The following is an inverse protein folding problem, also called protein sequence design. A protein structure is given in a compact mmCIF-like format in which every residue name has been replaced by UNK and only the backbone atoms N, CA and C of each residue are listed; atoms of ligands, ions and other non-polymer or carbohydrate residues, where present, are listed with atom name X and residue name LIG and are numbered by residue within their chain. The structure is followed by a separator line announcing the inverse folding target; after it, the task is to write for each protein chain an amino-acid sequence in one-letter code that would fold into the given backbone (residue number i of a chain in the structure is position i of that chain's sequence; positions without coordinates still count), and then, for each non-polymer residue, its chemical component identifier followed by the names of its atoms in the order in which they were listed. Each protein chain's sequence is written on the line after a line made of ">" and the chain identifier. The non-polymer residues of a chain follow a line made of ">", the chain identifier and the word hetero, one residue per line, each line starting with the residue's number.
data_IF_972173919858
#
_entry.id   IF_972173919858
#
_cell.length_a   1.000
_cell.length_b   1.000
_cell.length_c   1.000
_cell.angle_alpha   90.00
_cell.angle_beta   90.00
_cell.angle_gamma   90.00
#
_symmetry.space_group_name_H-M   'P 1'
#
loop_
_entity.id
_entity.type
_entity.pdbx_description
1 polymer ?
#
# COMPACT_ATOMS: atom_id res chain seq x y z
N UNK A 1 19.89 -37.71 -19.08
CA UNK A 1 20.27 -37.12 -18.09
C UNK A 1 19.26 -36.04 -18.01
N UNK A 2 18.31 -35.71 -16.76
CA UNK A 2 17.83 -34.92 -16.31
C UNK A 2 18.57 -33.64 -16.02
N UNK A 3 18.12 -32.38 -16.80
CA UNK A 3 18.48 -30.94 -16.22
C UNK A 3 17.48 -30.83 -15.72
N UNK A 4 17.83 -30.72 -14.12
CA UNK A 4 16.38 -29.61 -13.26
C UNK A 4 16.91 -28.24 -12.91
N UNK A 5 15.84 -27.70 -13.86
CA UNK A 5 15.83 -25.80 -13.71
C UNK A 5 15.41 -25.68 -12.49
N UNK A 6 16.31 -24.87 -11.80
CA UNK A 6 15.93 -23.96 -10.66
C UNK A 6 14.61 -22.74 -10.85
N UNK A 7 14.02 -22.67 -9.53
CA UNK A 7 12.71 -21.53 -9.65
C UNK A 7 14.01 -20.18 -9.62
N UNK A 8 13.47 -18.98 -10.74
CA UNK A 8 14.30 -18.01 -11.02
C UNK A 8 13.07 -16.82 -10.98
N UNK A 9 12.47 -16.51 -9.96
CA UNK A 9 11.56 -15.03 -9.40
C UNK A 9 12.25 -14.35 -10.79
N UNK A 10 11.48 -13.95 -11.21
CA UNK A 10 12.27 -12.15 -12.42
C UNK A 10 11.28 -11.19 -12.32
N UNK A 11 10.13 -11.53 -11.47
CA UNK A 11 9.34 -9.90 -11.55
C UNK A 11 8.96 -10.11 -10.14
N UNK A 12 8.30 -8.35 -9.98
CA UNK A 12 7.11 -8.53 -8.68
C UNK A 12 5.81 -8.39 -9.74
N UNK A 13 4.77 -8.91 -9.63
CA UNK A 13 3.75 -8.19 -10.40
C UNK A 13 2.84 -7.64 -9.70
N UNK A 14 2.51 -7.94 -8.39
CA UNK A 14 1.08 -6.93 -7.30
C UNK A 14 1.11 -7.69 -6.45
N UNK A 15 1.08 -6.82 -5.35
CA UNK A 15 0.49 -6.76 -3.95
C UNK A 15 -1.11 -7.23 -4.47
N UNK A 16 -2.11 -7.69 -3.17
CA UNK A 16 -3.26 -7.95 -2.63
C UNK A 16 -3.59 -7.40 -1.86
N UNK A 17 -4.60 -6.65 -1.63
CA UNK A 17 -4.96 -6.11 -0.20
C UNK A 17 -6.63 -6.12 0.15
N UNK A 18 -6.74 -6.99 0.96
CA UNK A 18 -8.75 -7.31 1.26
C UNK A 18 -8.80 -5.65 2.07
N UNK A 19 -9.78 -5.55 1.79
CA UNK A 19 -10.61 -4.19 1.83
C UNK A 19 -11.84 -4.02 2.15
N UNK A 20 -12.77 -3.89 3.41
CA UNK A 20 -13.67 -3.90 3.62
C UNK A 20 -14.56 -2.81 3.26
N UNK A 21 -14.70 -1.73 2.59
CA UNK A 21 -15.06 -0.70 2.01
C UNK A 21 -14.41 -0.15 0.72
N UNK A 22 -14.97 -0.75 -0.18
CA UNK A 22 -14.08 -0.41 -1.44
C UNK A 22 -13.72 0.93 -2.14
N UNK A 23 -14.89 2.19 -1.61
CA UNK A 23 -14.84 3.26 -1.80
C UNK A 23 -14.03 4.14 -0.63
N UNK A 24 -14.13 3.72 0.13
CA UNK A 24 -12.91 4.27 0.84
C UNK A 24 -11.61 4.12 0.45
N UNK A 25 -11.36 2.81 0.64
CA UNK A 25 -10.17 2.18 0.29
C UNK A 25 -9.62 2.67 -1.44
N UNK A 26 -10.88 3.09 -2.23
CA UNK A 26 -10.35 4.23 -3.39
C UNK A 26 -9.67 5.17 -3.33
N UNK A 27 -10.49 6.24 -1.86
CA UNK A 27 -10.28 7.55 -1.75
C UNK A 27 -8.53 7.40 -1.43
N UNK A 28 -8.52 6.34 -0.34
CA UNK A 28 -7.32 6.56 0.09
C UNK A 28 -6.12 6.46 -0.97
N UNK A 29 -6.07 5.09 -1.86
CA UNK A 29 -5.15 4.68 -2.57
C UNK A 29 -5.31 5.73 -3.75
N UNK A 30 -6.58 5.83 -4.23
CA UNK A 30 -6.33 6.70 -5.44
C UNK A 30 -6.09 8.46 -5.32
N UNK A 31 -7.06 8.84 -4.08
CA UNK A 31 -6.69 10.51 -4.02
C UNK A 31 -5.58 10.40 -2.92
N UNK A 32 -6.10 10.01 -1.48
CA UNK A 32 -5.04 10.89 -0.35
C UNK A 32 -3.49 9.96 -1.03
N UNK A 33 -3.17 8.91 -1.83
CA UNK A 33 -1.82 8.58 -2.01
C UNK A 33 -1.63 9.01 -3.71
N UNK A 34 -2.36 9.00 -4.33
CA UNK A 34 -2.49 9.78 -5.38
C UNK A 34 -2.11 8.42 -6.93
N UNK A 35 -2.46 6.92 -6.13
CA UNK A 35 -2.12 6.53 -7.83
C UNK A 35 -2.65 6.22 -8.40
N UNK A 36 -2.58 6.08 -9.71
CA UNK A 36 -2.94 5.98 -11.14
C UNK A 36 -3.83 4.35 -10.89
N UNK A 37 -5.65 4.62 -11.46
CA UNK A 37 -5.90 3.38 -11.32
C UNK A 37 -6.33 3.00 -12.66
N UNK A 38 -5.83 1.71 -12.72
CA UNK A 38 -6.11 1.02 -14.38
C UNK A 38 -7.33 0.24 -14.24
N UNK A 39 -7.58 -0.11 -15.67
CA UNK A 39 -8.85 -1.02 -15.79
C UNK A 39 -8.61 -2.47 -15.78
N UNK A 40 -9.61 -3.44 -15.08
CA UNK A 40 -9.39 -4.45 -15.36
C UNK A 40 -10.54 -5.35 -15.73
N UNK A 41 -10.25 -6.54 -16.08
CA UNK A 41 -11.30 -7.19 -16.63
C UNK A 41 -12.09 -8.46 -15.71
N UNK A 42 -12.05 -8.24 -14.54
CA UNK A 42 -12.36 -9.31 -13.41
C UNK A 42 -14.13 -8.55 -13.13
N UNK A 43 -14.63 -9.11 -12.64
CA UNK A 43 -16.32 -9.06 -12.50
C UNK A 43 -16.29 -9.03 -10.78
N UNK A 44 -15.32 -9.20 -9.86
CA UNK A 44 -15.91 -9.22 -8.33
C UNK A 44 -15.23 -8.14 -8.24
N UNK A 45 -15.82 -7.26 -7.14
CA UNK A 45 -16.14 -5.80 -6.84
C UNK A 45 -13.98 -5.51 -6.17
N UNK A 46 -13.39 -4.71 -6.66
CA UNK A 46 -12.14 -4.50 -6.19
C UNK A 46 -11.73 -3.23 -7.53
N UNK A 47 -10.38 -2.81 -7.38
CA UNK A 47 -9.91 -1.79 -8.03
C UNK A 47 -7.95 -2.10 -8.56
N UNK A 48 -7.88 -1.44 -9.28
CA UNK A 48 -6.57 -1.99 -9.62
C UNK A 48 -5.69 -0.34 -9.65
N UNK A 49 -4.48 -0.28 -9.03
CA UNK A 49 -3.13 0.74 -9.32
C UNK A 49 -2.38 0.74 -10.04
N UNK A 50 -1.34 1.25 -10.88
CA UNK A 50 -0.36 0.73 -11.12
C UNK A 50 0.78 1.91 -11.03
N UNK A 51 1.82 1.45 -10.56
CA UNK A 51 3.53 1.97 -10.61
C UNK A 51 4.37 1.53 -10.95
N UNK A 52 5.29 2.13 -12.05
CA UNK A 52 6.12 1.55 -12.65
C UNK A 52 6.16 -0.17 -12.91
N UNK A 53 5.54 -0.41 -13.03
CA UNK A 53 5.25 -1.97 -14.14
C UNK A 53 4.71 -2.55 -12.56
N UNK A 54 4.52 -1.98 -11.35
CA UNK A 54 3.98 -3.31 -10.55
C UNK A 54 2.42 -2.41 -10.17
N UNK A 55 1.71 -3.41 -9.50
CA UNK A 55 0.17 -3.11 -9.16
C UNK A 55 -0.20 -3.40 -8.00
N UNK A 56 -1.24 -2.80 -7.64
CA UNK A 56 -2.00 -3.03 -6.16
C UNK A 56 -3.57 -3.08 -6.38
N UNK A 57 -3.50 -4.72 -5.91
CA UNK A 57 -5.05 -4.53 -6.03
C UNK A 57 -5.49 -4.68 -5.13
N UNK A 58 -6.89 -3.67 -4.98
CA UNK A 58 -7.54 -3.95 -3.94
C UNK A 58 -8.81 -4.98 -4.15
N UNK A 59 -9.15 -5.77 -3.27
CA UNK A 59 -10.16 -6.95 -3.39
C UNK A 59 -11.08 -6.78 -2.07
N UNK A 60 -13.10 -6.06 -2.66
CA UNK A 60 -13.68 -6.01 -1.43
C UNK A 60 -13.90 -7.53 -0.57
N UNK A 61 -13.77 -7.30 0.58
CA UNK A 61 -14.06 -8.41 1.35
C UNK A 61 -14.55 -7.94 2.26
N UNK A 62 -16.32 -8.01 2.94
CA UNK A 62 -16.77 -7.68 4.24
C UNK A 62 -16.43 -7.84 5.02
N UNK A 63 -15.19 -9.09 5.22
CA UNK A 63 -15.14 -9.61 6.02
C UNK A 63 -13.59 -9.21 6.62
N UNK A 64 -12.86 -8.16 6.02
CA UNK A 64 -11.73 -7.81 6.18
C UNK A 64 -11.26 -8.08 7.38
N UNK A 65 -10.57 -7.68 8.42
CA UNK A 65 -9.78 -6.86 9.02
C UNK A 65 -8.63 -6.38 9.29
N UNK A 66 -8.18 -5.52 10.35
CA UNK A 66 -7.54 -5.04 10.74
C UNK A 66 -6.05 -6.00 10.61
N UNK A 67 -5.05 -5.54 10.15
CA UNK A 67 -3.57 -6.16 9.87
C UNK A 67 -2.77 -5.87 11.63
N UNK A 68 -3.52 -4.31 11.70
CA UNK A 68 -2.46 -3.76 13.10
C UNK A 68 -2.16 -4.94 14.25
N UNK A 69 -0.59 -5.04 14.28
CA UNK A 69 -0.35 -6.29 14.99
C UNK A 69 0.49 -5.47 15.86
N UNK A 70 1.20 -4.55 15.86
CA UNK A 70 1.83 -3.71 16.30
C UNK A 70 1.23 -2.24 16.69
N UNK A 71 0.21 -1.85 17.19
CA UNK A 71 -0.42 -0.54 17.30
C UNK A 71 0.48 0.69 17.97
N UNK A 72 1.73 0.13 19.03
CA UNK A 72 3.00 1.62 18.68
C UNK A 72 4.01 1.67 18.02
N UNK A 73 4.81 0.82 17.24
CA UNK A 73 5.42 0.91 15.92
C UNK A 73 4.81 0.33 14.95
N UNK A 74 4.55 1.49 13.96
CA UNK A 74 3.74 1.12 12.58
C UNK A 74 4.46 0.09 11.77
N UNK A 75 5.57 0.63 11.61
CA UNK A 75 6.51 0.22 10.77
C UNK A 75 7.24 -1.37 11.35
N UNK A 76 6.50 -2.07 12.37
CA UNK A 76 7.07 -3.26 12.72
C UNK A 76 5.92 -4.46 12.18
N UNK A 77 5.09 -3.98 11.71
CA UNK A 77 3.98 -4.65 11.04
C UNK A 77 4.31 -5.03 9.57
N UNK A 78 3.57 -5.90 9.09
CA UNK A 78 3.77 -6.41 7.65
C UNK A 78 3.05 -4.85 7.11
N UNK A 79 3.79 -4.22 5.55
CA UNK A 79 3.64 -2.99 5.00
C UNK A 79 4.55 -3.61 3.56
N UNK A 80 3.61 -2.42 3.02
CA UNK A 80 4.06 -1.85 1.48
C UNK A 80 5.17 -0.55 1.66
N UNK A 81 5.68 -0.42 0.67
CA UNK A 81 7.25 0.93 1.18
C UNK A 81 6.70 1.33 -0.32
N UNK A 82 6.27 2.84 -0.31
CA UNK A 82 6.38 3.57 -2.42
C UNK A 82 7.81 4.81 -1.76
N UNK A 83 8.11 5.16 -2.99
CA UNK A 83 9.18 6.30 -2.59
C UNK A 83 8.11 7.25 -3.36
N UNK A 84 8.43 8.71 -2.20
CA UNK A 84 8.27 9.79 -2.60
C UNK A 84 9.25 10.87 -2.84
N UNK A 85 9.00 11.90 -3.91
CA UNK A 85 9.71 12.58 -4.10
C UNK A 85 10.14 13.55 -3.11
N UNK A 86 9.15 13.81 -2.42
CA UNK A 86 9.18 14.82 -0.66
C UNK A 86 8.54 14.44 0.03
N UNK A 87 9.08 14.05 0.89
CA UNK A 87 8.53 13.94 2.48
C UNK A 87 7.86 14.86 3.23
N UNK A 88 8.02 15.95 3.01
CA UNK A 88 7.30 17.39 3.08
C UNK A 88 6.12 17.37 2.58
N UNK A 89 5.62 16.81 1.58
CA UNK A 89 4.61 16.94 0.52
C UNK A 89 3.73 16.51 0.52
N UNK A 90 4.39 14.61 1.14
CA UNK A 90 3.38 13.30 1.75
C UNK A 90 3.12 13.89 2.79
N UNK A 91 3.48 14.18 3.90
CA UNK A 91 3.15 14.62 5.40
C UNK A 91 1.86 15.88 5.15
N UNK A 92 2.13 16.98 4.09
CA UNK A 92 0.58 17.54 3.92
C UNK A 92 -0.25 16.99 3.14
N UNK A 93 -0.06 16.62 2.64
CA UNK A 93 -1.07 15.60 2.22
C UNK A 93 -1.92 14.76 3.07
N UNK A 94 -1.20 13.94 3.30
CA UNK A 94 -1.69 13.69 4.79
C UNK A 94 -3.11 14.21 5.74
N UNK A 95 -2.04 15.16 6.24
CA UNK A 95 -2.33 16.06 7.37
C UNK A 95 -4.07 16.88 6.95
N UNK A 96 -3.68 17.03 4.98
CA UNK A 96 -4.66 17.85 5.03
C UNK A 96 -6.10 16.97 4.57
N UNK A 97 -5.93 15.61 4.32
CA UNK A 97 -6.65 14.69 4.39
C UNK A 97 -7.57 13.87 5.95
N UNK A 98 -6.38 14.99 6.91
CA UNK A 98 -7.00 14.31 8.52
C UNK A 98 -6.12 12.82 8.77
N UNK A 99 -5.20 12.49 8.05
CA UNK A 99 -4.35 10.91 8.38
C UNK A 99 -3.65 11.25 9.35
N UNK A 100 -3.69 10.30 10.03
CA UNK A 100 -2.47 9.83 11.04
C UNK A 100 -1.33 9.71 10.38
N UNK A 101 0.06 9.64 10.93
CA UNK A 101 1.02 8.98 10.59
C UNK A 101 1.60 9.24 11.60
N UNK A 102 3.03 7.81 11.22
CA UNK A 102 4.12 7.92 12.57
C UNK A 102 5.44 8.09 11.61
N UNK A 103 6.17 8.65 12.24
CA UNK A 103 7.59 9.47 11.41
C UNK A 103 8.29 8.15 11.62
N UNK A 104 9.23 7.74 10.75
CA UNK A 104 10.26 6.65 10.96
C UNK A 104 11.42 7.31 12.37
N UNK A 105 11.30 5.86 13.18
CA UNK A 105 12.51 5.76 14.12
C UNK A 105 13.58 5.77 14.11
N UNK A 106 13.87 5.60 13.03
CA UNK A 106 15.82 5.02 12.38
C UNK A 106 16.51 6.42 11.73
N UNK A 107 15.59 7.54 11.97
CA UNK A 107 16.16 8.74 11.75
C UNK A 107 16.27 9.06 10.15
N UNK A 108 15.65 7.78 9.28
CA UNK A 108 15.37 8.46 8.03
C UNK A 108 14.23 9.43 7.45
N UNK A 109 14.26 9.68 6.05
CA UNK A 109 12.93 10.41 5.90
C UNK A 109 11.94 9.07 4.90
N UNK A 110 11.15 8.93 6.00
CA UNK A 110 10.33 8.06 5.78
C UNK A 110 9.30 8.37 6.99
N UNK A 111 7.67 7.74 6.35
CA UNK A 111 7.06 7.53 7.25
C UNK A 111 5.87 6.55 7.35
N UNK A 112 5.51 6.29 8.05
CA UNK A 112 4.32 4.83 8.36
C UNK A 112 2.47 5.84 8.16
N UNK A 113 1.93 5.06 7.36
CA UNK A 113 0.58 5.57 7.70
C UNK A 113 -0.35 4.32 7.36
N UNK A 114 -2.00 4.09 7.90
CA UNK A 114 -2.46 2.65 7.85
C UNK A 114 -3.54 3.71 6.66
N UNK A 115 -4.11 2.55 6.24
CA UNK A 115 -5.19 2.71 4.78
C UNK A 115 -6.34 2.28 5.94
N UNK A 116 -7.78 2.46 5.78
CA UNK A 116 -9.31 2.36 6.03
C UNK A 116 -9.18 1.15 7.00
N UNK A 117 -8.53 0.20 6.95
CA UNK A 117 -8.28 -1.04 7.10
C UNK A 117 -7.14 -1.76 8.09
N UNK A 118 -6.47 -1.04 8.39
CA UNK A 118 -4.95 -0.94 9.00
C UNK A 118 -4.38 -1.56 8.25
N UNK A 119 -3.89 -1.65 6.99
CA UNK A 119 -2.56 -1.95 6.34
C UNK A 119 -2.06 -0.90 6.45
N UNK A 120 -0.75 -1.07 7.11
CA UNK A 120 0.53 0.04 6.86
C UNK A 120 0.89 0.34 5.41
N UNK A 121 1.36 1.48 5.43
CA UNK A 121 2.19 1.84 4.02
C UNK A 121 3.19 2.41 4.85
N UNK A 122 4.19 2.25 4.31
CA UNK A 122 5.59 3.06 4.39
C UNK A 122 5.70 4.45 3.08
N UNK A 123 5.87 5.66 3.44
CA UNK A 123 6.61 6.71 2.50
C UNK A 123 7.78 7.06 2.64
N UNK A 124 8.18 6.82 1.99
CA UNK A 124 9.82 7.19 1.93
C UNK A 124 10.65 7.90 0.91
N UNK A 125 11.70 8.56 1.18
CA UNK A 125 12.88 9.29 0.13
C UNK A 125 13.81 8.42 -0.30
N UNK A 126 14.46 8.51 -1.24
CA UNK A 126 15.02 7.23 -2.03
C UNK A 126 16.60 7.84 -1.21
#
# INVERSE_FOLDING_TARGET
>A
LLIKLAMHITQFLHAAILVSDLERSEHFYGTILGLAKVDRLLKFPGAWYEINGFQIHLIADAAAQSNVQNSEKWGRNRHLAFSVADINAAKNQLLSYGCEFQMSASGRSALFVQDPDGTVIELGEP
#
